data_IF_702020383577
#
_entry.id   IF_702020383577
#
_cell.length_a   1.000
_cell.length_b   1.000
_cell.length_c   1.000
_cell.angle_alpha   90.00
_cell.angle_beta   90.00
_cell.angle_gamma   90.00
#
_symmetry.space_group_name_H-M   'P 1'
#
loop_
_entity.id
_entity.type
_entity.pdbx_description
1 polymer ?
#
# COMPACT_ATOMS: atom_id res chain seq x y z
N UNK A 1 1.15 6.89 -0.64
CA UNK A 1 2.72 6.74 -0.34
C UNK A 1 2.99 5.63 -2.03
N UNK A 2 4.25 6.29 -2.53
CA UNK A 2 5.24 6.24 -3.70
C UNK A 2 5.44 4.49 -3.25
N UNK A 3 5.30 3.72 -3.99
CA UNK A 3 5.75 1.93 -3.76
C UNK A 3 6.99 1.96 -4.02
N UNK A 4 8.01 3.49 -4.22
CA UNK A 4 9.55 3.36 -4.01
C UNK A 4 10.25 2.48 -3.00
N UNK A 5 9.10 3.08 -1.32
CA UNK A 5 9.48 2.71 -0.35
C UNK A 5 9.46 1.12 -0.14
N UNK A 6 8.47 0.38 -1.09
CA UNK A 6 8.51 -0.84 -0.35
C UNK A 6 9.51 -1.75 -1.28
N UNK A 7 10.04 -1.58 -2.98
CA UNK A 7 11.27 -1.43 -3.20
C UNK A 7 12.13 -1.55 -2.51
N UNK A 8 12.77 -0.25 -1.77
CA UNK A 8 13.47 -0.19 -1.05
C UNK A 8 14.17 -1.50 0.04
N UNK A 9 12.96 -1.10 1.05
CA UNK A 9 12.86 -2.28 1.70
C UNK A 9 13.26 -3.73 1.41
N UNK A 10 12.52 -3.60 0.81
CA UNK A 10 12.73 -5.30 -0.22
C UNK A 10 14.47 -5.48 -0.43
N UNK A 11 14.82 -4.28 -1.17
CA UNK A 11 16.14 -4.34 -1.83
C UNK A 11 16.71 -4.92 -0.71
N UNK A 12 16.98 -3.64 0.04
CA UNK A 12 17.69 -3.71 1.52
C UNK A 12 17.89 -5.34 2.16
N UNK A 13 17.23 -6.38 2.05
CA UNK A 13 17.01 -7.91 2.44
C UNK A 13 17.63 -8.14 1.66
N UNK A 14 18.32 -7.68 0.39
CA UNK A 14 18.91 -8.74 -0.77
C UNK A 14 17.84 -9.83 -1.40
N UNK A 15 16.28 -9.65 -1.40
CA UNK A 15 15.71 -10.25 -2.30
C UNK A 15 15.34 -9.27 -3.55
N UNK A 16 15.55 -10.39 -4.55
CA UNK A 16 15.09 -10.07 -6.07
C UNK A 16 13.76 -9.62 -6.21
N UNK A 17 13.35 -8.76 -6.73
CA UNK A 17 11.90 -8.86 -7.58
C UNK A 17 12.39 -7.81 -8.85
N UNK A 18 11.49 -7.28 -9.29
CA UNK A 18 11.39 -6.93 -10.63
C UNK A 18 11.76 -5.62 -10.91
N UNK A 19 12.66 -5.10 -11.31
CA UNK A 19 13.31 -3.64 -10.72
C UNK A 19 12.59 -2.71 -11.05
N UNK A 20 11.99 -2.87 -12.21
CA UNK A 20 11.11 -1.82 -13.52
C UNK A 20 9.71 -1.87 -13.13
N UNK A 21 9.08 -2.55 -12.09
CA UNK A 21 7.74 -2.60 -11.82
C UNK A 21 6.66 -1.30 -11.87
N UNK A 22 5.65 -2.07 -13.25
CA UNK A 22 5.30 -0.01 -13.37
C UNK A 22 3.77 0.12 -12.77
N UNK A 23 3.18 1.36 -12.06
CA UNK A 23 1.90 1.50 -11.03
C UNK A 23 1.45 2.81 -11.69
N UNK A 24 0.13 2.60 -11.83
CA UNK A 24 -0.41 3.93 -12.09
C UNK A 24 -0.36 5.00 -10.94
N UNK A 25 -0.34 5.79 -11.11
CA UNK A 25 0.08 7.44 -10.56
C UNK A 25 -1.27 8.02 -10.04
N UNK A 26 -2.29 7.62 -9.67
CA UNK A 26 -3.78 8.16 -9.62
C UNK A 26 -3.50 9.41 -8.65
N UNK A 27 -4.06 10.47 -9.13
CA UNK A 27 -4.25 11.77 -8.35
C UNK A 27 -5.55 11.49 -8.10
N UNK A 28 -5.48 11.80 -6.41
CA UNK A 28 -6.33 11.43 -5.25
C UNK A 28 -7.94 11.94 -5.69
N UNK A 29 -8.02 12.91 -6.54
CA UNK A 29 -9.06 14.31 -7.26
C UNK A 29 -9.55 13.33 -8.35
N UNK A 30 -9.17 12.27 -8.87
CA UNK A 30 -10.27 11.62 -9.67
C UNK A 30 -10.67 10.65 -8.73
N UNK A 31 -10.71 10.48 -7.79
CA UNK A 31 -11.23 9.39 -7.06
C UNK A 31 -12.85 10.43 -6.37
N UNK A 32 -13.16 12.17 -6.55
CA UNK A 32 -13.71 12.66 -5.67
C UNK A 32 -15.24 12.30 -5.76
N UNK A 33 -15.73 11.71 -6.78
CA UNK A 33 -17.12 11.19 -6.96
C UNK A 33 -17.48 10.04 -6.83
N UNK A 34 -16.38 9.23 -6.04
CA UNK A 34 -16.34 7.84 -5.21
C UNK A 34 -16.80 7.75 -3.96
N UNK A 35 -16.99 6.75 -3.22
CA UNK A 35 -17.56 6.03 -2.12
C UNK A 35 -16.24 5.60 -1.91
N UNK A 36 -15.28 6.40 -0.68
CA UNK A 36 -14.48 5.92 -0.81
C UNK A 36 -13.90 5.82 0.81
N UNK A 37 -13.24 5.18 0.76
CA UNK A 37 -12.33 4.09 2.63
C UNK A 37 -11.14 3.78 2.66
N UNK A 38 -11.04 4.04 3.72
CA UNK A 38 -9.37 3.47 4.15
C UNK A 38 -9.59 2.10 5.07
N UNK A 39 -9.05 1.50 4.59
CA UNK A 39 -8.24 -0.40 5.43
C UNK A 39 -7.29 0.57 6.27
N UNK A 40 -7.15 0.72 7.26
CA UNK A 40 -5.86 1.16 8.20
C UNK A 40 -4.81 -0.17 8.32
N UNK A 41 -5.44 -1.41 8.26
CA UNK A 41 -4.32 -2.62 8.13
C UNK A 41 -3.57 -2.28 9.58
N UNK A 42 -3.75 -2.08 10.85
CA UNK A 42 -2.63 -1.97 11.96
C UNK A 42 -2.76 -3.50 12.42
N UNK A 43 -1.27 -3.67 12.36
CA UNK A 43 -0.88 -4.75 12.70
C UNK A 43 -1.19 -5.64 14.00
N UNK A 44 -1.73 -5.20 14.93
CA UNK A 44 -1.98 -5.25 16.27
C UNK A 44 -3.45 -5.95 16.05
N UNK A 45 -4.40 -5.14 15.21
CA UNK A 45 -5.62 -5.68 14.78
C UNK A 45 -5.92 -7.09 13.57
N UNK A 46 -4.75 -7.62 13.00
CA UNK A 46 -4.74 -7.62 12.21
C UNK A 46 -4.73 -9.42 12.57
N UNK A 47 -5.77 -10.81 12.41
CA UNK A 47 -5.51 -11.85 12.95
C UNK A 47 -5.93 -13.11 11.98
N UNK A 48 -5.49 -12.70 10.74
CA UNK A 48 -5.19 -13.25 9.03
C UNK A 48 -6.45 -13.11 8.04
N UNK A 49 -5.75 -13.49 7.01
CA UNK A 49 -6.72 -12.94 6.11
C UNK A 49 -8.23 -13.94 5.50
N UNK A 50 -8.01 -14.97 6.44
CA UNK A 50 -9.64 -15.31 6.78
C UNK A 50 -10.47 -14.90 7.51
N UNK A 51 -9.94 -14.09 8.41
CA UNK A 51 -10.43 -13.68 9.59
C UNK A 51 -11.54 -12.41 9.20
N UNK A 52 -12.43 -12.24 10.37
CA UNK A 52 -13.17 -10.83 9.97
C UNK A 52 -12.63 -9.40 10.00
N UNK A 53 -12.25 -8.60 9.73
CA UNK A 53 -12.25 -7.26 9.36
C UNK A 53 -12.34 -6.74 11.06
N UNK A 54 -11.60 -6.63 12.09
CA UNK A 54 -11.88 -5.81 13.31
C UNK A 54 -12.52 -4.37 12.68
N UNK A 55 -13.54 -3.84 13.89
CA UNK A 55 -14.52 -2.86 14.03
C UNK A 55 -13.30 -1.78 13.90
N UNK A 56 -13.42 -0.89 13.31
CA UNK A 56 -12.67 0.97 13.37
C UNK A 56 -11.76 0.51 12.60
N UNK A 57 -11.34 -1.14 11.55
CA UNK A 57 -9.92 -0.83 10.52
C UNK A 57 -10.48 -0.29 9.01
N UNK A 58 -12.21 0.25 9.07
CA UNK A 58 -12.46 0.84 8.20
C UNK A 58 -13.28 1.55 8.53
N UNK A 59 -12.42 2.98 7.62
CA UNK A 59 -13.28 4.07 7.79
C UNK A 59 -13.87 4.79 6.67
N UNK A 60 -14.62 5.05 6.50
CA UNK A 60 -15.24 6.31 5.08
C UNK A 60 -14.11 7.57 5.53
N UNK A 61 -13.98 7.78 4.07
CA UNK A 61 -12.84 9.35 3.96
C UNK A 61 -13.69 9.97 3.11
N UNK A 62 -13.41 11.38 3.46
CA UNK A 62 -13.25 12.19 2.22
C UNK A 62 -11.59 12.76 2.06
N UNK A 63 -12.09 12.72 0.39
CA UNK A 63 -10.75 12.75 -0.53
C UNK A 63 -10.33 14.28 0.18
N UNK A 64 -10.48 15.28 0.69
CA UNK A 64 -10.31 16.37 1.22
C UNK A 64 -9.47 16.33 2.14
N UNK A 65 -9.89 15.36 3.12
CA UNK A 65 -9.06 15.15 4.18
C UNK A 65 -7.89 13.85 3.73
N UNK A 66 -7.99 13.55 2.29
CA UNK A 66 -6.74 12.68 2.54
C UNK A 66 -5.25 12.92 2.67
N UNK A 67 -4.19 11.88 3.29
CA UNK A 67 -3.04 12.25 3.59
C UNK A 67 -2.14 11.33 2.81
N UNK A 68 -1.34 11.50 2.10
CA UNK A 68 -0.29 10.49 1.54
C UNK A 68 0.22 9.71 2.67
N UNK A 69 0.76 8.80 2.61
CA UNK A 69 1.51 8.13 3.99
C UNK A 69 2.70 8.60 3.06
N UNK A 70 3.77 9.25 4.31
CA UNK A 70 4.99 10.18 3.29
C UNK A 70 6.43 8.87 3.36
N UNK A 71 6.02 7.65 4.23
CA UNK A 71 7.14 6.77 4.69
C UNK A 71 6.39 4.92 4.85
N UNK A 72 7.01 4.47 4.67
CA UNK A 72 6.84 2.74 4.52
C UNK A 72 6.14 2.49 6.23
N UNK A 73 5.34 2.00 6.23
CA UNK A 73 4.96 1.78 8.15
C UNK A 73 6.27 0.66 9.10
N UNK A 74 6.75 1.01 9.79
CA UNK A 74 7.63 0.13 10.67
C UNK A 74 7.30 -1.16 10.78
N UNK A 75 6.28 -1.70 10.51
CA UNK A 75 5.67 -3.12 10.81
C UNK A 75 5.70 -3.79 9.46
N UNK A 76 5.35 -2.79 8.74
CA UNK A 76 5.63 -3.66 7.28
C UNK A 76 7.10 -4.15 7.12
N UNK A 77 7.82 -3.05 7.81
CA UNK A 77 9.80 -3.40 7.31
C UNK A 77 10.20 -4.29 8.11
N UNK A 78 9.19 -4.45 9.75
CA UNK A 78 9.82 -5.68 10.29
C UNK A 78 9.24 -7.13 9.71
N UNK A 79 7.81 -6.82 9.24
CA UNK A 79 6.99 -8.11 8.75
C UNK A 79 8.28 -8.66 7.71
N UNK A 80 8.76 -8.00 6.49
CA UNK A 80 10.06 -8.48 5.47
C UNK A 80 10.92 -8.82 6.09
N UNK A 81 11.79 -8.27 7.39
CA UNK A 81 12.73 -8.96 8.01
C UNK A 81 12.31 -10.44 8.47
N UNK A 82 11.38 -10.07 9.16
CA UNK A 82 11.03 -11.49 9.77
C UNK A 82 10.51 -13.09 8.97
N UNK A 83 9.67 -12.16 7.75
CA UNK A 83 9.49 -14.08 6.61
C UNK A 83 10.85 -13.50 5.80
N UNK A 84 11.67 -12.71 5.45
CA UNK A 84 13.04 -12.95 5.28
C UNK A 84 14.04 -14.16 5.81
N UNK A 85 13.95 -13.89 7.29
CA UNK A 85 15.15 -14.16 8.25
C UNK A 85 14.25 -15.98 7.95
N UNK A 86 12.98 -16.30 8.17
CA UNK A 86 12.56 -17.23 8.07
C UNK A 86 12.55 -18.23 6.93
N UNK A 87 13.05 -17.54 5.87
CA UNK A 87 12.70 -17.88 4.51
C UNK A 87 11.66 -18.17 3.79
N UNK A 88 10.55 -17.27 4.32
CA UNK A 88 9.01 -17.34 4.06
C UNK A 88 8.82 -16.55 2.77
N UNK A 89 7.96 -16.73 1.97
CA UNK A 89 7.53 -16.05 1.32
C UNK A 89 6.56 -15.19 1.88
N UNK A 90 6.23 -13.71 1.29
CA UNK A 90 5.54 -13.05 1.83
C UNK A 90 4.66 -11.76 0.95
N UNK A 91 3.87 -11.27 1.37
CA UNK A 91 2.68 -10.60 0.57
C UNK A 91 3.52 -8.66 0.55
N UNK A 92 3.33 -8.15 -0.99
CA UNK A 92 3.86 -7.01 -0.85
C UNK A 92 2.83 -6.21 -0.11
N UNK A 93 3.43 -5.09 0.61
CA UNK A 93 2.31 -3.81 1.07
C UNK A 93 1.73 -4.49 2.28
N UNK A 94 1.70 -5.74 3.22
CA UNK A 94 1.65 -6.16 4.10
C UNK A 94 1.78 -4.79 5.62
N UNK A 95 0.41 -5.02 5.89
CA UNK A 95 0.63 -3.48 6.62
C UNK A 95 0.59 -2.39 6.35
N UNK A 96 0.24 -2.06 5.38
CA UNK A 96 -0.06 -0.79 4.47
C UNK A 96 -0.93 -0.56 4.69
N UNK A 97 -1.62 0.60 5.11
CA UNK A 97 -2.82 1.11 5.21
C UNK A 97 -3.50 0.87 3.50
N UNK A 98 -4.39 0.58 3.16
CA UNK A 98 -5.19 0.84 2.20
C UNK A 98 -6.19 1.44 1.81
N UNK A 99 -6.06 1.79 0.65
CA UNK A 99 -7.41 3.06 -0.27
C UNK A 99 -7.94 2.14 -1.07
N UNK A 100 -9.76 2.44 -0.11
CA UNK A 100 -11.05 1.79 -1.10
C UNK A 100 -11.62 2.53 -1.71
N UNK A 101 -11.75 2.39 -3.20
CA UNK A 101 -12.60 3.32 -3.66
C UNK A 101 -13.71 2.46 -4.98
N UNK A 102 -14.92 3.21 -4.59
CA UNK A 102 -15.89 2.27 -5.32
C UNK A 102 -16.93 2.99 -5.96
N UNK A 103 -16.24 2.98 -7.45
CA UNK A 103 -16.41 3.59 -8.81
C UNK A 103 -15.88 3.62 -9.77
N UNK A 104 -16.02 4.62 -10.81
CA UNK A 104 -15.26 4.86 -11.86
C UNK A 104 -13.60 5.33 -11.67
N UNK A 105 -12.55 5.22 -12.16
CA UNK A 105 -11.53 6.28 -12.24
C UNK A 105 -11.08 6.09 -13.56
N UNK A 106 -10.93 7.47 -14.13
CA UNK A 106 -10.26 7.62 -15.08
C UNK A 106 -8.79 7.61 -15.19
N UNK A 107 -8.06 6.68 -15.74
CA UNK A 107 -6.92 6.54 -15.90
C UNK A 107 -6.25 6.71 -17.68
N UNK A 108 -6.95 7.56 -18.51
CA UNK A 108 -6.32 7.42 -20.17
C UNK A 108 -5.01 8.37 -19.99
N UNK A 109 -5.26 9.47 -18.82
CA UNK A 109 -4.01 10.50 -18.85
C UNK A 109 -3.17 10.26 -16.99
N UNK A 110 -3.01 9.00 -16.78
CA UNK A 110 -2.08 9.07 -15.74
C UNK A 110 -0.93 8.69 -15.79
N UNK A 111 -0.12 9.56 -14.85
CA UNK A 111 1.25 9.21 -14.95
C UNK A 111 2.09 7.76 -14.41
N UNK A 112 2.69 6.47 -15.10
CA UNK A 112 2.88 5.52 -15.08
C UNK A 112 4.19 5.71 -14.49
N UNK A 113 4.52 5.24 -13.37
CA UNK A 113 5.58 5.54 -12.68
C UNK A 113 6.68 4.14 -12.68
N UNK A 114 7.52 3.50 -11.94
CA UNK A 114 8.15 2.53 -12.12
C UNK A 114 8.77 2.68 -10.50
N UNK A 115 8.26 1.76 -9.54
CA UNK A 115 8.61 1.45 -8.18
C UNK A 115 10.85 2.01 -7.93
N UNK A 116 11.23 1.45 -8.56
CA UNK A 116 12.41 1.41 -8.48
C UNK A 116 12.87 3.07 -8.42
N UNK A 117 12.16 3.83 -9.01
CA UNK A 117 12.30 5.55 -8.81
C UNK A 117 11.57 6.38 -8.35
N UNK A 118 11.71 7.35 -7.38
CA UNK A 118 10.73 8.07 -6.65
C UNK A 118 10.46 9.06 -7.11
N UNK A 119 10.04 9.30 -8.52
CA UNK A 119 9.96 10.31 -9.75
C UNK A 119 8.38 10.72 -9.24
#
# INVERSE_FOLDING_TARGET
MHPHYVYQAITALDIKTKEKQPFFKIPIQYLKNNENAIYIYSKEKYKGPAEPIEEGQIKIVDIYDYKELPELPSATSDYYKNESRNGNRFGLFHYVPHFLSLGEVEIGNVEIITWNEIK
#
